data_IF_172208323332
#
_entry.id   IF_172208323332
#
_cell.length_a   1.000
_cell.length_b   1.000
_cell.length_c   1.000
_cell.angle_alpha   90.00
_cell.angle_beta   90.00
_cell.angle_gamma   90.00
#
_symmetry.space_group_name_H-M   'P 1'
#
loop_
_entity.id
_entity.type
_entity.pdbx_description
1 polymer ?
#
# COMPACT_ATOMS: atom_id res chain seq x y z
N UNK A 1 -78.84 10.05 -2.09
CA UNK A 1 -78.16 9.74 -1.02
C UNK A 1 -77.12 8.06 -1.63
N UNK A 2 -77.94 7.19 -2.30
CA UNK A 2 -77.21 6.07 -2.75
C UNK A 2 -75.85 6.42 -3.84
N UNK A 3 -75.94 7.30 -4.32
CA UNK A 3 -74.30 7.79 -5.31
C UNK A 3 -73.48 8.03 -4.01
N UNK A 4 -73.55 8.53 -2.77
CA UNK A 4 -72.34 9.13 -2.12
C UNK A 4 -71.89 8.24 -1.06
N UNK A 5 -72.15 7.04 -0.55
CA UNK A 5 -72.16 5.68 -0.18
C UNK A 5 -70.82 4.99 -1.02
N UNK A 6 -71.56 4.85 -2.61
CA UNK A 6 -70.77 3.96 -3.44
C UNK A 6 -69.51 4.76 -3.60
N UNK A 7 -69.61 5.55 -3.36
CA UNK A 7 -67.94 6.32 -3.66
C UNK A 7 -66.97 6.35 -2.59
N UNK A 8 -67.86 6.29 -1.20
CA UNK A 8 -67.30 6.19 -0.03
C UNK A 8 -66.57 4.67 0.25
N UNK A 9 -67.07 3.51 -0.35
CA UNK A 9 -66.65 2.46 -0.14
C UNK A 9 -65.87 2.06 -0.98
N UNK A 10 -65.82 2.82 -2.29
CA UNK A 10 -64.92 2.28 -2.77
C UNK A 10 -63.77 2.92 -2.84
N UNK A 11 -63.59 4.24 -2.02
CA UNK A 11 -62.56 4.99 -1.78
C UNK A 11 -61.91 3.94 -0.46
N UNK A 12 -62.28 3.62 0.32
CA UNK A 12 -61.82 2.79 1.45
C UNK A 12 -61.26 1.55 0.87
N UNK A 13 -61.76 0.99 0.23
CA UNK A 13 -61.04 -0.29 -0.36
C UNK A 13 -59.75 0.56 -1.31
N UNK A 14 -59.73 1.56 -1.99
CA UNK A 14 -58.62 1.37 -3.11
C UNK A 14 -57.36 1.92 -1.22
N UNK A 15 -57.53 2.89 -0.32
CA UNK A 15 -57.08 3.22 0.10
C UNK A 15 -56.14 1.95 0.87
N UNK A 16 -56.97 0.99 1.37
CA UNK A 16 -56.47 -0.63 2.00
C UNK A 16 -55.88 -1.36 1.19
N UNK A 17 -55.79 -1.45 -0.14
CA UNK A 17 -55.07 -1.98 -1.36
C UNK A 17 -53.98 -0.91 -1.10
N UNK A 18 -53.65 0.17 -1.31
CA UNK A 18 -52.96 1.07 -1.54
C UNK A 18 -51.67 1.30 -0.25
N UNK A 19 -52.57 0.39 1.13
CA UNK A 19 -51.43 0.19 2.13
C UNK A 19 -50.84 -1.45 2.17
N UNK A 20 -51.80 -2.33 1.87
CA UNK A 20 -50.74 -3.77 1.78
C UNK A 20 -49.78 -3.43 0.72
N UNK A 21 -50.01 -2.71 -0.39
CA UNK A 21 -48.87 -2.71 -1.43
C UNK A 21 -47.57 -2.31 -0.86
N UNK A 22 -47.90 -1.29 -0.20
CA UNK A 22 -46.98 -0.53 1.03
C UNK A 22 -46.05 -0.90 1.58
N UNK A 23 -46.93 -1.79 2.15
CA UNK A 23 -46.63 -2.88 3.83
C UNK A 23 -45.37 -4.09 2.96
N UNK A 24 -46.43 -5.08 1.87
CA UNK A 24 -45.44 -5.90 1.09
C UNK A 24 -44.10 -5.03 0.40
N UNK A 25 -43.90 -4.25 -0.18
CA UNK A 25 -42.84 -2.81 -0.49
C UNK A 25 -42.10 -2.73 1.05
N UNK A 26 -42.18 -2.71 1.88
CA UNK A 26 -41.11 -2.42 2.97
C UNK A 26 -40.87 -3.99 3.62
N UNK A 27 -41.53 -4.99 3.09
CA UNK A 27 -40.91 -6.19 3.63
C UNK A 27 -39.84 -6.63 3.12
N UNK A 28 -40.50 -6.95 1.42
CA UNK A 28 -39.48 -6.97 0.54
C UNK A 28 -38.02 -6.38 0.27
N UNK A 29 -38.27 -5.05 0.76
CA UNK A 29 -36.90 -4.04 1.03
C UNK A 29 -36.13 -4.59 2.01
N UNK A 30 -36.96 -5.07 3.38
CA UNK A 30 -35.89 -5.24 4.37
C UNK A 30 -35.69 -6.59 4.39
N UNK A 31 -35.66 -7.81 3.62
CA UNK A 31 -35.86 -9.36 3.62
C UNK A 31 -34.71 -8.99 2.50
N UNK A 32 -34.18 -7.95 1.69
CA UNK A 32 -33.10 -7.75 0.22
C UNK A 32 -32.07 -6.78 1.35
N UNK A 33 -32.51 -6.14 2.07
CA UNK A 33 -31.29 -5.15 2.81
C UNK A 33 -30.72 -5.91 3.78
N UNK A 34 -30.98 -7.12 4.57
CA UNK A 34 -31.09 -8.21 5.12
C UNK A 34 -30.00 -9.78 4.57
N UNK A 35 -30.54 -9.65 3.49
CA UNK A 35 -30.00 -10.83 2.52
C UNK A 35 -28.61 -10.13 2.31
N UNK A 36 -28.64 -8.48 1.94
CA UNK A 36 -27.40 -7.99 1.59
C UNK A 36 -26.50 -7.64 3.18
N UNK A 37 -26.88 -7.41 4.03
CA UNK A 37 -26.15 -7.60 5.23
C UNK A 37 -25.84 -8.94 5.40
N UNK A 38 -25.88 -9.97 5.56
CA UNK A 38 -26.29 -11.15 5.89
C UNK A 38 -24.53 -11.95 4.68
N UNK A 39 -24.94 -11.50 3.39
CA UNK A 39 -23.81 -11.98 2.10
C UNK A 39 -22.26 -11.10 2.70
N UNK A 40 -22.68 -9.67 2.93
CA UNK A 40 -21.93 -9.26 3.25
C UNK A 40 -20.74 -8.91 4.83
N UNK A 41 -21.53 -9.80 5.85
CA UNK A 41 -20.90 -10.49 6.71
C UNK A 41 -20.20 -12.02 6.38
N UNK A 42 -21.10 -12.65 5.86
CA UNK A 42 -20.33 -13.75 5.30
C UNK A 42 -19.04 -13.48 4.46
N UNK A 43 -19.02 -12.53 3.17
CA UNK A 43 -17.34 -12.08 2.88
C UNK A 43 -16.36 -11.79 4.19
N UNK A 44 -17.08 -10.90 4.99
CA UNK A 44 -16.56 -10.46 6.06
C UNK A 44 -15.56 -11.62 6.81
N UNK A 45 -16.55 -12.33 6.76
CA UNK A 45 -16.06 -13.48 7.52
C UNK A 45 -15.24 -14.93 7.24
N UNK A 46 -14.90 -14.79 6.04
CA UNK A 46 -13.50 -15.51 5.11
C UNK A 46 -12.16 -15.09 5.00
N UNK A 47 -11.89 -14.07 5.76
CA UNK A 47 -10.60 -14.33 5.78
C UNK A 47 -10.18 -14.94 7.10
N UNK A 48 -9.53 -16.28 7.09
CA UNK A 48 -9.21 -16.70 8.01
C UNK A 48 -7.53 -16.23 8.24
N UNK A 49 -7.67 -15.57 9.32
CA UNK A 49 -6.65 -14.97 10.30
C UNK A 49 -5.46 -15.63 9.99
N UNK A 50 -4.28 -15.49 9.15
CA UNK A 50 -2.68 -16.07 9.21
C UNK A 50 -2.39 -16.08 10.41
N UNK A 51 -2.05 -17.61 10.72
CA UNK A 51 -1.24 -18.21 11.63
C UNK A 51 0.23 -18.31 11.71
N UNK A 52 0.46 -17.17 12.61
CA UNK A 52 2.04 -16.92 12.93
C UNK A 52 2.59 -17.52 13.48
N UNK A 53 3.85 -17.90 12.48
CA UNK A 53 5.03 -19.07 13.55
C UNK A 53 5.25 -18.39 14.33
N UNK A 54 6.36 -19.48 15.87
CA UNK A 54 7.30 -18.81 16.74
C UNK A 54 8.13 -17.83 16.64
N UNK A 55 8.58 -17.81 15.17
CA UNK A 55 9.73 -17.90 14.93
C UNK A 55 9.34 -16.23 14.30
N UNK A 56 8.33 -16.13 13.53
CA UNK A 56 7.88 -14.54 13.54
C UNK A 56 7.77 -13.70 14.00
N UNK A 57 6.80 -14.35 15.37
CA UNK A 57 6.58 -13.77 16.53
C UNK A 57 7.85 -13.11 17.21
N UNK A 58 8.79 -14.16 17.35
CA UNK A 58 10.22 -14.00 18.22
C UNK A 58 11.28 -12.55 17.84
N UNK A 59 10.86 -12.73 16.59
CA UNK A 59 11.29 -12.04 15.44
C UNK A 59 10.71 -10.77 15.58
N UNK A 60 9.19 -10.58 15.14
CA UNK A 60 8.87 -9.23 14.63
C UNK A 60 7.93 -8.27 16.06
N UNK A 61 7.93 -9.31 17.35
CA UNK A 61 7.38 -8.65 18.49
C UNK A 61 8.54 -8.67 19.42
N UNK A 62 9.59 -8.09 19.14
CA UNK A 62 10.84 -8.21 20.05
C UNK A 62 11.33 -7.11 20.83
N UNK A 63 10.01 -5.79 20.19
CA UNK A 63 10.72 -4.54 20.60
C UNK A 63 11.81 -4.10 19.70
N UNK A 64 11.79 -4.41 18.77
CA UNK A 64 13.22 -4.11 17.78
C UNK A 64 12.50 -3.40 16.46
N UNK A 65 12.92 -2.60 15.87
CA UNK A 65 13.18 -2.25 14.18
C UNK A 65 14.07 -2.73 13.55
N UNK A 66 14.24 -3.46 12.15
CA UNK A 66 14.59 -4.12 11.43
C UNK A 66 15.07 -2.96 10.46
N UNK A 67 16.30 -2.02 10.79
CA UNK A 67 16.87 -1.51 9.50
C UNK A 67 18.12 -1.87 8.23
N UNK A 68 17.15 -1.37 7.30
CA UNK A 68 18.90 -1.85 5.94
C UNK A 68 18.97 -1.20 5.56
N UNK A 69 19.89 -0.95 5.05
CA UNK A 69 20.21 -0.34 4.43
C UNK A 69 20.86 -0.48 3.13
N UNK A 70 21.14 0.60 1.64
CA UNK A 70 21.08 0.14 0.45
C UNK A 70 22.27 0.90 -0.01
N UNK A 71 23.16 0.88 -1.05
CA UNK A 71 23.93 1.56 -2.24
C UNK A 71 22.90 1.25 -3.05
N UNK A 72 22.75 2.78 -3.77
CA UNK A 72 21.74 3.23 -4.03
C UNK A 72 21.97 3.72 -5.79
N UNK A 73 21.31 3.36 -7.12
CA UNK A 73 21.89 4.15 -8.18
C UNK A 73 20.07 3.86 -9.07
N UNK A 74 20.11 5.59 -8.69
CA UNK A 74 18.64 6.07 -9.11
C UNK A 74 18.48 6.47 -10.40
N UNK A 75 17.82 6.06 -11.07
CA UNK A 75 17.25 6.56 -12.81
C UNK A 75 16.77 8.11 -12.33
N UNK A 76 17.21 9.01 -12.89
CA UNK A 76 16.73 10.44 -12.90
C UNK A 76 17.17 10.72 -14.06
N UNK A 77 16.23 11.77 -14.93
CA UNK A 77 16.53 12.46 -15.91
C UNK A 77 17.32 11.63 -16.56
N UNK A 78 17.35 10.63 -17.63
CA UNK A 78 18.06 10.25 -18.29
C UNK A 78 19.53 9.89 -17.99
N UNK A 79 19.53 9.74 -16.29
CA UNK A 79 21.15 9.47 -16.07
C UNK A 79 20.97 8.51 -14.56
N UNK A 80 21.95 7.87 -14.06
CA UNK A 80 21.97 7.11 -13.10
C UNK A 80 22.52 8.05 -12.58
N UNK A 81 22.07 8.15 -10.71
CA UNK A 81 22.82 9.10 -9.52
C UNK A 81 22.69 8.31 -8.57
N UNK A 82 23.98 8.40 -7.82
CA UNK A 82 24.36 7.37 -6.55
C UNK A 82 23.50 8.25 -5.51
N UNK A 83 22.96 7.84 -4.39
CA UNK A 83 22.75 7.58 -3.24
C UNK A 83 22.36 6.53 -2.21
N UNK A 84 21.67 6.51 -1.85
CA UNK A 84 21.33 5.65 -0.43
C UNK A 84 19.59 5.27 -0.06
N UNK A 85 19.49 3.88 -0.30
CA UNK A 85 18.30 3.76 -0.23
C UNK A 85 18.38 3.15 1.53
N UNK A 86 17.24 2.95 2.42
CA UNK A 86 17.25 2.25 3.92
C UNK A 86 15.56 2.07 3.63
N UNK A 87 15.27 0.36 4.20
CA UNK A 87 13.86 0.08 4.80
C UNK A 87 13.98 0.07 6.42
N UNK A 88 13.03 0.43 7.08
CA UNK A 88 13.02 0.31 8.59
C UNK A 88 11.28 -0.38 8.67
N UNK A 89 11.53 -1.70 8.90
CA UNK A 89 10.50 -2.15 9.46
C UNK A 89 10.16 -2.38 10.98
N UNK A 90 8.63 -2.12 11.16
CA UNK A 90 8.50 -2.32 12.74
C UNK A 90 6.95 -3.02 12.95
N UNK A 91 7.06 -3.89 14.00
CA UNK A 91 5.32 -4.18 14.17
C UNK A 91 4.62 -2.73 15.22
N UNK A 92 3.83 -2.63 14.90
CA UNK A 92 2.79 -1.51 15.41
C UNK A 92 1.77 -2.02 15.68
N UNK A 93 0.85 -0.95 16.72
CA UNK A 93 -0.73 -1.03 16.86
C UNK A 93 -1.27 0.25 16.17
N UNK A 94 -2.31 -0.01 14.96
CA UNK A 94 -2.66 0.61 14.32
C UNK A 94 -4.36 0.63 14.39
N UNK A 95 -4.85 2.13 14.78
CA UNK A 95 -6.30 2.23 14.41
C UNK A 95 -7.42 2.17 13.41
N UNK A 96 -7.58 1.68 12.71
CA UNK A 96 -7.94 1.13 11.24
C UNK A 96 -9.37 2.45 10.54
N UNK A 97 -10.03 2.44 11.85
CA UNK A 97 -10.62 3.83 11.51
C UNK A 97 -10.43 5.54 11.42
N UNK A 98 -9.01 5.69 12.34
CA UNK A 98 -8.59 6.79 12.47
C UNK A 98 -7.47 7.13 11.49
N UNK A 99 -7.11 5.78 10.82
CA UNK A 99 -5.93 5.57 9.81
C UNK A 99 -4.66 6.47 10.57
N UNK A 100 -3.90 5.90 11.53
CA UNK A 100 -3.23 6.15 12.14
C UNK A 100 -2.53 4.95 13.14
N UNK A 101 -1.72 5.05 13.92
CA UNK A 101 -0.61 4.44 14.62
C UNK A 101 -1.59 4.86 15.68
N UNK A 102 -1.79 3.87 16.74
CA UNK A 102 -2.26 3.68 18.13
C UNK A 102 -1.22 4.43 19.17
N UNK A 103 -1.76 4.94 20.30
CA UNK A 103 -1.07 5.44 21.28
C UNK A 103 -0.80 4.52 22.17
N UNK A 104 -1.66 3.61 22.66
CA UNK A 104 -2.35 2.79 23.27
C UNK A 104 -1.94 1.45 23.14
N UNK A 105 -1.80 0.22 23.66
CA UNK A 105 -2.15 -0.97 23.50
C UNK A 105 -3.58 -1.40 23.85
N UNK A 106 -4.27 -1.58 22.70
CA UNK A 106 -5.80 -2.14 22.99
C UNK A 106 -5.85 -3.46 22.16
N UNK A 107 -6.64 -4.38 22.62
CA UNK A 107 -7.13 -5.93 21.84
C UNK A 107 -8.07 -5.42 20.70
N UNK A 108 -8.34 -4.23 20.61
CA UNK A 108 -9.45 -3.91 19.20
C UNK A 108 -8.26 -3.16 17.86
N UNK A 109 -6.83 -3.02 18.17
CA UNK A 109 -6.18 -2.25 17.19
C UNK A 109 -5.32 -3.17 16.40
N UNK A 110 -5.33 -2.98 15.44
CA UNK A 110 -5.16 -3.96 14.40
C UNK A 110 -3.25 -4.17 14.66
N UNK A 111 -2.40 -4.90 14.73
CA UNK A 111 -1.82 -5.01 14.43
C UNK A 111 -0.81 -4.98 13.36
N UNK A 112 -0.32 -4.35 13.08
CA UNK A 112 0.83 -4.05 11.32
C UNK A 112 1.99 -4.12 11.63
N UNK A 113 2.66 -4.61 10.31
CA UNK A 113 4.09 -4.29 10.06
C UNK A 113 4.12 -3.08 9.05
N UNK A 114 4.68 -2.14 9.73
CA UNK A 114 5.17 -0.79 9.18
C UNK A 114 6.37 -0.84 8.35
N UNK A 115 6.74 -0.56 7.15
CA UNK A 115 7.28 -0.17 6.27
C UNK A 115 7.68 1.71 6.35
N UNK A 116 8.92 1.84 6.88
CA UNK A 116 9.55 3.01 6.09
C UNK A 116 10.38 2.80 4.98
N UNK A 117 10.27 3.05 3.60
CA UNK A 117 11.72 3.19 2.85
C UNK A 117 11.95 4.65 2.34
N UNK A 118 13.00 5.27 2.78
CA UNK A 118 13.40 6.33 2.06
C UNK A 118 14.94 5.87 1.22
N UNK A 119 14.76 7.21 0.41
CA UNK A 119 15.52 7.44 -0.89
C UNK A 119 16.41 8.48 -0.71
N UNK A 120 17.59 9.19 -0.96
CA UNK A 120 18.39 10.46 -1.11
C UNK A 120 19.49 9.94 -2.01
N UNK A 121 19.30 10.99 -2.73
CA UNK A 121 20.34 10.92 -4.27
C UNK A 121 20.55 12.70 -4.62
N UNK A 122 21.61 12.76 -5.18
CA UNK A 122 21.48 14.32 -5.60
C UNK A 122 21.35 14.42 -7.71
N UNK A 123 20.56 15.09 -7.92
CA UNK A 123 20.49 15.66 -8.96
C UNK A 123 21.58 16.52 -9.50
N UNK A 124 22.70 16.90 -9.65
CA UNK A 124 23.53 17.59 -9.71
C UNK A 124 23.79 18.39 -8.75
N UNK A 125 23.06 19.41 -8.10
CA UNK A 125 23.48 20.19 -7.50
C UNK A 125 22.05 20.02 -6.21
N UNK A 126 21.16 19.44 -6.74
CA UNK A 126 20.13 19.73 -5.75
C UNK A 126 19.38 18.13 -5.31
N UNK A 127 19.52 18.13 -3.78
CA UNK A 127 19.03 16.44 -3.48
C UNK A 127 17.81 16.06 -3.98
N UNK A 128 17.70 14.84 -3.37
CA UNK A 128 16.12 14.24 -3.73
C UNK A 128 15.95 13.74 -2.44
N UNK A 129 15.08 13.99 -1.88
CA UNK A 129 14.07 13.30 -0.12
C UNK A 129 13.09 12.41 -0.77
N UNK A 130 13.12 11.36 -0.77
CA UNK A 130 12.03 10.67 -0.78
C UNK A 130 11.37 9.72 0.49
N UNK A 131 10.22 9.65 0.57
CA UNK A 131 9.74 8.78 2.11
C UNK A 131 8.25 8.09 1.42
N UNK A 132 8.55 6.75 1.68
CA UNK A 132 7.02 5.95 1.60
C UNK A 132 7.08 4.94 2.68
N UNK A 133 5.69 5.48 3.18
CA UNK A 133 5.05 4.41 4.45
C UNK A 133 4.07 3.43 4.18
N UNK A 134 4.22 2.31 4.42
CA UNK A 134 3.14 1.64 4.24
C UNK A 134 2.72 0.16 5.35
N UNK A 135 1.63 0.33 5.47
CA UNK A 135 0.89 0.04 7.42
C UNK A 135 -0.06 -1.22 6.93
N UNK A 136 0.80 -2.49 7.01
CA UNK A 136 0.19 -3.73 6.78
C UNK A 136 -0.04 -4.68 7.37
N UNK A 137 -1.57 -5.25 7.63
CA UNK A 137 -2.08 -5.82 8.87
C UNK A 137 -1.21 -7.49 8.49
N UNK A 138 -0.74 -7.56 9.82
CA UNK A 138 0.08 -8.51 9.81
C UNK A 138 -0.62 -10.03 10.01
N UNK A 139 -1.86 -10.44 10.15
CA UNK A 139 -3.06 -11.26 10.43
C UNK A 139 -3.57 -11.43 9.00
N UNK A 140 -3.57 -10.42 8.55
CA UNK A 140 -4.52 -10.46 7.43
C UNK A 140 -3.86 -10.75 5.99
N UNK A 141 -4.72 -10.86 4.98
CA UNK A 141 -3.70 -10.95 3.29
C UNK A 141 -4.74 -10.46 2.48
N UNK A 142 -5.14 -8.59 2.76
CA UNK A 142 -5.78 -8.26 1.61
C UNK A 142 -5.04 -7.01 1.52
N UNK A 143 -5.41 -6.03 1.84
CA UNK A 143 -4.25 -4.82 1.52
C UNK A 143 -3.72 -4.08 2.70
N UNK A 144 -3.00 -3.36 2.70
CA UNK A 144 -2.18 -2.08 3.10
C UNK A 144 -3.61 -1.31 3.82
N UNK A 145 -3.11 -0.96 4.81
CA UNK A 145 -4.58 -0.47 5.93
C UNK A 145 -4.12 1.43 5.27
N UNK A 146 -3.19 1.37 4.89
CA UNK A 146 -2.62 2.71 4.46
C UNK A 146 -1.03 2.78 3.74
N UNK A 147 -1.01 3.94 2.69
CA UNK A 147 0.06 4.36 2.35
C UNK A 147 0.13 5.95 1.89
N UNK A 148 1.80 6.11 2.55
CA UNK A 148 1.73 7.45 2.77
C UNK A 148 3.20 7.38 2.09
N UNK A 149 3.47 8.84 0.89
CA UNK A 149 4.53 9.19 0.03
C UNK A 149 4.69 10.71 0.38
N UNK A 150 5.75 10.70 0.05
CA UNK A 150 6.48 12.26 -0.09
C UNK A 150 7.44 12.49 -1.02
N UNK A 151 8.06 13.19 -1.96
CA UNK A 151 9.11 14.07 -2.59
C UNK A 151 9.62 15.02 -2.20
N UNK A 152 10.91 15.92 -1.57
CA UNK A 152 10.97 17.05 -1.45
C UNK A 152 12.49 17.35 -2.76
N UNK A 153 12.12 18.19 -3.17
CA UNK A 153 13.30 18.17 -3.92
C UNK A 153 13.14 20.34 -3.98
N UNK A 154 14.30 20.82 -4.48
CA UNK A 154 14.55 22.79 -4.24
C UNK A 154 13.20 23.00 -5.56
N UNK A 155 12.64 21.86 -6.53
CA UNK A 155 11.54 22.56 -7.21
C UNK A 155 9.96 22.81 -6.20
N UNK A 156 9.97 21.88 -4.95
CA UNK A 156 8.36 21.76 -4.38
C UNK A 156 9.05 20.26 -3.82
N UNK A 157 7.58 19.75 -3.03
CA UNK A 157 6.96 18.88 -2.67
C UNK A 157 5.99 18.45 -3.13
N UNK A 158 5.84 17.24 -2.86
CA UNK A 158 5.00 16.37 -3.45
C UNK A 158 3.88 15.13 -2.39
N UNK A 159 3.26 15.00 -1.86
CA UNK A 159 2.42 14.00 -0.82
C UNK A 159 1.39 13.43 -1.58
N UNK A 160 1.37 12.30 -1.31
CA UNK A 160 0.21 11.28 -1.40
C UNK A 160 -0.40 10.58 -0.91
N UNK A 161 -1.54 9.91 0.16
CA UNK A 161 -2.13 9.41 1.10
C UNK A 161 -3.10 8.25 0.65
N UNK A 162 -2.88 6.86 0.47
CA UNK A 162 -3.98 6.00 0.32
C UNK A 162 -4.69 5.70 1.53
N UNK A 163 -5.66 6.08 2.37
CA UNK A 163 -6.32 5.39 3.19
C UNK A 163 -7.09 3.94 2.71
N UNK A 164 -6.97 3.14 3.38
CA UNK A 164 -8.42 1.88 2.51
C UNK A 164 -9.46 1.52 3.91
N UNK A 165 -10.15 2.15 3.00
CA UNK A 165 -11.85 2.24 3.82
C UNK A 165 -12.51 1.74 2.83
N UNK A 166 -13.79 1.93 2.57
CA UNK A 166 -14.80 0.46 1.58
C UNK A 166 -14.10 0.52 0.06
N UNK A 167 -13.38 1.93 -0.27
CA UNK A 167 -12.60 1.62 -1.80
C UNK A 167 -10.97 2.04 -0.74
N UNK A 168 -10.41 2.28 -1.86
CA UNK A 168 -8.98 3.17 -1.84
C UNK A 168 -9.28 5.07 -2.03
N UNK A 169 -9.54 5.72 -0.58
CA UNK A 169 -9.65 6.97 -0.86
C UNK A 169 -7.96 7.29 -1.04
N UNK A 170 -7.60 8.00 -1.49
CA UNK A 170 -6.22 8.43 -2.12
C UNK A 170 -6.88 10.37 -2.33
N UNK A 171 -5.82 10.87 -1.36
CA UNK A 171 -5.59 12.24 -1.53
C UNK A 171 -3.84 12.32 -2.30
N UNK A 172 -3.89 13.42 -2.98
CA UNK A 172 -2.39 13.44 -3.88
C UNK A 172 -2.63 15.02 -3.83
N UNK A 173 -1.47 15.88 -3.34
CA UNK A 173 -0.70 17.09 -3.09
C UNK A 173 0.21 17.27 -4.21
N UNK A 174 0.32 17.81 -5.20
CA UNK A 174 0.94 18.17 -6.42
C UNK A 174 1.43 19.99 -6.36
N UNK A 175 2.77 20.71 -6.76
CA UNK A 175 3.17 21.47 -7.03
C UNK A 175 2.58 21.63 -8.58
N UNK A 176 2.90 20.87 -9.77
CA UNK A 176 2.82 20.55 -10.38
C UNK A 176 1.41 20.97 -10.95
N UNK A 177 1.25 21.68 -12.30
CA UNK A 177 0.35 22.34 -13.16
C UNK A 177 -0.69 20.85 -13.35
N UNK A 178 0.12 19.66 -13.59
CA UNK A 178 -0.72 18.94 -14.67
C UNK A 178 -0.87 17.79 -13.75
N UNK A 179 -0.81 18.12 -12.22
CA UNK A 179 -0.83 16.95 -11.10
C UNK A 179 -2.22 17.74 -10.21
N UNK A 180 -1.56 19.02 -9.34
CA UNK A 180 -2.64 19.88 -9.04
C UNK A 180 -2.64 18.67 -7.60
N UNK A 181 -3.89 19.06 -6.70
CA UNK A 181 -4.73 18.72 -5.65
C UNK A 181 -5.37 17.49 -6.67
N UNK A 182 -5.42 16.06 -5.82
CA UNK A 182 -6.49 15.15 -6.32
C UNK A 182 -6.89 14.63 -5.03
N UNK A 183 -8.56 14.17 -5.05
CA UNK A 183 -9.31 13.61 -4.59
C UNK A 183 -9.28 12.59 -5.59
N UNK A 184 -9.08 11.01 -4.98
CA UNK A 184 -9.29 9.98 -6.04
C UNK A 184 -10.17 8.82 -5.34
N UNK A 185 -11.11 8.00 -5.52
CA UNK A 185 -11.29 7.33 -5.58
C UNK A 185 -11.53 5.63 -6.70
N UNK A 186 -10.73 4.92 -5.72
CA UNK A 186 -10.27 3.79 -6.62
C UNK A 186 -11.21 2.48 -5.92
N UNK A 187 -11.37 1.32 -6.93
CA UNK A 187 -11.33 0.26 -6.22
C UNK A 187 -10.67 -0.79 -5.99
N UNK A 188 -10.69 -1.45 -4.80
CA UNK A 188 -9.76 -1.90 -3.78
C UNK A 188 -9.45 -3.42 -5.04
N UNK A 189 -7.73 -3.30 -5.59
CA UNK A 189 -6.70 -3.88 -6.39
C UNK A 189 -5.22 -3.58 -5.31
N UNK A 190 -4.83 -4.71 -6.17
CA UNK A 190 -2.85 -4.75 -5.61
C UNK A 190 -2.43 -3.40 -5.91
N UNK A 191 -1.37 -3.25 -4.59
CA UNK A 191 -0.81 -2.12 -4.92
C UNK A 191 0.61 -2.62 -4.67
N UNK A 192 1.38 -2.08 -5.71
CA UNK A 192 2.86 -2.61 -5.51
C UNK A 192 3.77 -1.96 -4.06
N UNK A 193 3.28 -0.88 -3.53
CA UNK A 193 3.91 -0.42 -1.85
C UNK A 193 3.77 -1.05 -1.28
N UNK A 194 2.85 -2.44 -1.11
CA UNK A 194 2.31 -2.97 -0.31
C UNK A 194 3.32 -4.47 -0.11
N UNK A 195 3.42 -4.60 -1.31
CA UNK A 195 4.41 -5.93 -1.72
C UNK A 195 5.90 -6.30 -1.07
N UNK A 196 6.24 -5.26 -0.97
CA UNK A 196 7.47 -5.29 0.70
C UNK A 196 7.43 -5.75 1.93
N UNK A 197 5.64 -5.61 2.04
CA UNK A 197 5.36 -6.08 3.50
C UNK A 197 5.04 -7.33 3.34
N UNK A 198 4.10 -7.90 1.69
CA UNK A 198 3.97 -9.26 2.36
C UNK A 198 5.21 -10.18 1.79
N UNK A 199 6.26 -9.48 1.35
CA UNK A 199 7.91 -10.63 1.35
C UNK A 199 8.15 -10.89 2.60
N UNK A 200 7.88 -9.99 3.72
CA UNK A 200 8.74 -9.80 4.66
C UNK A 200 7.21 -11.16 5.62
N UNK A 201 6.41 -10.98 6.00
CA UNK A 201 4.80 -11.41 5.94
C UNK A 201 5.10 -13.26 5.90
N UNK A 202 5.05 -13.31 4.64
CA UNK A 202 4.40 -14.47 3.48
C UNK A 202 4.67 -14.46 2.53
N UNK A 203 5.77 -14.61 1.72
CA UNK A 203 6.19 -14.54 0.27
C UNK A 203 5.45 -15.72 -0.74
N UNK A 204 4.53 -16.72 0.44
CA UNK A 204 3.76 -17.41 -0.33
C UNK A 204 2.08 -16.94 -0.71
N UNK A 205 2.22 -15.68 -0.26
CA UNK A 205 0.91 -15.12 -0.25
C UNK A 205 0.81 -13.86 -0.96
N UNK A 206 1.94 -13.80 -1.99
CA UNK A 206 2.02 -12.74 -3.17
C UNK A 206 1.28 -13.13 -3.99
N UNK A 207 0.51 -11.99 -4.70
CA UNK A 207 0.00 -12.39 -5.79
C UNK A 207 0.55 -12.68 -7.12
N UNK A 208 0.52 -13.69 -8.01
CA UNK A 208 0.88 -13.95 -9.55
C UNK A 208 -0.07 -13.89 -10.09
N UNK A 209 0.68 -13.90 -11.58
CA UNK A 209 -0.24 -13.73 -12.86
C UNK A 209 -0.43 -12.49 -13.12
N UNK A 210 -1.12 -12.59 -13.98
CA UNK A 210 -1.55 -11.19 -14.49
C UNK A 210 -2.94 -10.65 -13.41
N UNK A 211 -3.21 -9.28 -13.47
CA UNK A 211 -3.93 -8.90 -12.67
C UNK A 211 -3.84 -7.37 -13.37
N UNK A 212 -4.60 -6.27 -12.12
CA UNK A 212 -4.40 -4.93 -12.51
C UNK A 212 -4.05 -4.47 -10.81
N UNK A 213 -2.69 -3.22 -11.10
CA UNK A 213 -1.61 -3.49 -9.87
C UNK A 213 -1.97 -1.60 -9.92
N UNK A 214 -2.41 -1.21 -8.55
CA UNK A 214 -1.59 -0.11 -8.93
C UNK A 214 0.20 0.42 -8.17
N UNK A 215 1.19 1.49 -9.31
CA UNK A 215 2.39 1.22 -8.92
C UNK A 215 3.08 1.80 -8.10
N UNK A 216 3.88 1.68 -7.62
CA UNK A 216 4.17 2.82 -6.61
C UNK A 216 3.79 4.42 -6.37
N UNK A 217 3.76 5.09 -5.38
CA UNK A 217 3.70 6.51 -5.64
C UNK A 217 4.53 7.23 -6.15
N UNK A 218 5.91 6.82 -5.31
CA UNK A 218 7.22 7.10 -5.99
C UNK A 218 7.58 6.87 -7.56
N UNK A 219 6.90 5.77 -8.00
CA UNK A 219 6.92 5.91 -9.68
C UNK A 219 6.24 6.72 -9.95
N UNK A 220 4.84 6.61 -9.89
CA UNK A 220 3.96 7.35 -10.59
C UNK A 220 4.33 9.15 -10.70
N UNK A 221 4.73 9.54 -9.16
CA UNK A 221 5.33 10.77 -9.04
C UNK A 221 6.66 11.08 -10.11
N UNK A 222 7.52 9.93 -10.32
CA UNK A 222 8.85 10.40 -10.90
C UNK A 222 8.44 10.20 -12.18
N UNK A 223 7.85 9.60 -12.43
CA UNK A 223 7.36 9.86 -14.15
C UNK A 223 6.19 10.55 -14.35
N UNK A 224 5.47 10.84 -13.36
CA UNK A 224 4.02 11.99 -13.84
C UNK A 224 3.08 11.01 -14.76
N UNK A 225 3.19 9.76 -14.47
CA UNK A 225 1.64 9.39 -14.20
C UNK A 225 0.61 9.44 -13.52
N UNK A 226 -0.85 8.99 -14.21
CA UNK A 226 -1.88 8.69 -13.79
C UNK A 226 -2.24 7.99 -12.48
N UNK A 227 -2.45 8.77 -11.76
CA UNK A 227 -2.94 7.62 -10.57
C UNK A 227 -3.70 6.59 -10.22
N UNK A 228 -3.51 5.59 -11.12
CA UNK A 228 -4.64 4.20 -11.07
C UNK A 228 -4.00 2.56 -11.54
N UNK A 229 -5.37 1.84 -11.61
CA UNK A 229 -4.11 0.58 -11.66
C UNK A 229 -3.47 0.35 -13.21
N UNK A 230 -3.19 -0.18 -13.07
CA UNK A 230 -2.52 -0.82 -14.46
C UNK A 230 -2.22 -2.10 -14.32
N UNK A 231 -2.52 -2.75 -15.79
CA UNK A 231 -2.27 -3.57 -16.19
C UNK A 231 -1.07 -4.36 -16.18
N UNK A 232 -0.99 -5.63 -15.31
CA UNK A 232 0.70 -5.88 -14.39
C UNK A 232 0.49 -7.47 -14.40
N UNK A 233 1.54 -7.87 -14.79
CA UNK A 233 2.02 -9.76 -14.60
C UNK A 233 2.89 -9.49 -13.69
N UNK A 234 2.72 -10.72 -12.26
CA UNK A 234 3.79 -10.84 -11.43
C UNK A 234 4.18 -12.10 -11.59
N UNK A 235 5.17 -12.43 -11.25
CA UNK A 235 6.05 -14.00 -11.06
C UNK A 235 6.33 -14.06 -9.70
N UNK A 236 6.69 -15.19 -9.19
CA UNK A 236 7.71 -15.25 -7.99
C UNK A 236 8.16 -17.13 -8.32
N UNK A 237 9.84 -16.54 -8.39
CA UNK A 237 10.76 -17.78 -8.71
C UNK A 237 11.63 -17.61 -7.29
N UNK A 238 12.00 -19.50 -7.75
CA UNK A 238 13.23 -19.23 -6.01
C UNK A 238 14.41 -20.26 -6.81
N UNK A 239 15.54 -19.77 -6.78
CA UNK A 239 16.52 -20.49 -6.71
C UNK A 239 17.80 -20.60 -5.66
N UNK A 240 18.52 -21.66 -5.11
CA UNK A 240 18.78 -22.15 -4.05
C UNK A 240 18.25 -21.31 -2.53
N UNK A 241 18.87 -20.26 -2.33
CA UNK A 241 18.98 -19.45 -0.91
C UNK A 241 17.77 -18.38 -1.48
N UNK A 242 17.90 -18.09 -2.45
CA UNK A 242 17.09 -16.68 -3.45
C UNK A 242 15.83 -16.84 -4.08
N UNK A 243 14.84 -15.84 -3.35
CA UNK A 243 13.57 -15.48 -4.02
C UNK A 243 13.98 -14.38 -5.10
N UNK A 244 13.05 -14.15 -6.01
CA UNK A 244 12.99 -13.07 -6.94
C UNK A 244 11.55 -12.87 -7.08
N UNK A 245 10.91 -11.76 -6.58
CA UNK A 245 9.97 -11.21 -7.02
C UNK A 245 9.67 -10.33 -8.22
N UNK A 246 8.99 -10.20 -9.66
CA UNK A 246 8.91 -9.70 -10.56
C UNK A 246 7.78 -9.10 -10.94
N UNK A 247 7.70 -7.75 -11.25
CA UNK A 247 6.11 -6.96 -11.42
C UNK A 247 6.51 -6.48 -13.02
N UNK A 248 6.16 -7.05 -14.28
CA UNK A 248 5.72 -6.19 -15.38
C UNK A 248 4.29 -5.35 -15.42
N UNK A 249 4.70 -4.09 -15.94
CA UNK A 249 3.66 -3.32 -16.68
C UNK A 249 3.66 -3.13 -18.12
N UNK A 250 3.30 -3.76 -18.89
CA UNK A 250 3.70 -3.23 -20.76
C UNK A 250 3.16 -2.34 -20.84
N UNK A 251 2.41 -1.43 -20.48
CA UNK A 251 1.67 -0.27 -20.52
C UNK A 251 3.15 1.37 -20.36
N UNK A 252 3.64 0.77 -19.49
CA UNK A 252 4.57 1.51 -18.57
C UNK A 252 5.92 1.18 -19.19
N UNK A 253 6.07 0.00 -19.76
CA UNK A 253 7.41 -0.26 -20.61
C UNK A 253 8.45 -0.24 -18.99
N UNK A 254 7.97 -1.55 -17.98
CA UNK A 254 8.39 -1.19 -16.64
C UNK A 254 8.74 -2.58 -16.09
N UNK A 255 9.68 -2.58 -15.09
CA UNK A 255 9.81 -4.36 -14.84
C UNK A 255 10.82 -3.46 -13.76
N UNK A 256 9.68 -3.91 -12.18
CA UNK A 256 10.47 -4.40 -10.86
C UNK A 256 10.60 -5.74 -10.94
N UNK A 257 12.25 -5.76 -9.94
CA UNK A 257 12.52 -7.40 -9.40
C UNK A 257 12.73 -6.88 -7.99
N UNK A 258 12.75 -7.74 -7.24
CA UNK A 258 12.98 -7.66 -5.82
C UNK A 258 12.96 -9.07 -5.23
N UNK A 259 14.29 -8.76 -5.17
CA UNK A 259 15.37 -10.15 -4.72
C UNK A 259 15.60 -10.50 -3.33
N UNK A 260 15.29 -11.43 -2.45
CA UNK A 260 14.81 -11.40 -1.23
C UNK A 260 15.71 -13.02 -0.63
N UNK A 261 15.77 -13.40 0.43
CA UNK A 261 16.05 -14.57 1.17
C UNK A 261 15.03 -15.46 1.15
N UNK A 262 14.85 -16.69 0.92
CA UNK A 262 14.13 -18.05 0.46
C UNK A 262 13.63 -18.29 2.02
N UNK A 263 14.23 -17.83 3.12
CA UNK A 263 14.48 -18.16 4.17
C UNK A 263 13.42 -17.75 4.91
N UNK A 264 13.24 -17.53 5.91
CA UNK A 264 12.53 -16.42 6.84
C UNK A 264 14.35 -15.78 7.31
N UNK A 265 14.02 -14.40 8.04
CA UNK A 265 13.00 -13.66 7.70
C UNK A 265 12.94 -12.70 6.48
N UNK A 266 13.03 -13.44 5.28
CA UNK A 266 12.53 -13.28 3.94
C UNK A 266 13.15 -11.44 3.66
N UNK A 267 14.61 -11.28 4.32
CA UNK A 267 15.40 -10.22 3.97
C UNK A 267 15.62 -9.80 2.31
N UNK A 268 14.90 -8.37 2.52
CA UNK A 268 15.09 -8.07 0.97
C UNK A 268 16.39 -8.05 0.86
N UNK A 269 17.65 -8.75 -0.40
CA UNK A 269 18.78 -8.33 -0.40
C UNK A 269 19.26 -7.25 -1.99
N UNK A 270 18.28 -7.10 -2.72
CA UNK A 270 18.33 -5.93 -3.46
C UNK A 270 17.11 -6.15 -4.11
N UNK A 271 17.21 -4.62 -5.25
CA UNK A 271 16.15 -4.61 -6.20
C UNK A 271 16.39 -3.46 -7.56
N UNK A 272 16.01 -4.05 -8.42
CA UNK A 272 15.96 -3.30 -9.86
C UNK A 272 14.45 -3.03 -10.37
N UNK A 273 14.64 -1.47 -10.86
CA UNK A 273 13.36 -0.57 -11.21
C UNK A 273 14.07 -0.37 -12.72
N UNK A 274 13.10 -0.79 -13.75
CA UNK A 274 13.52 -0.94 -15.21
C UNK A 274 12.27 -0.04 -15.69
N UNK A 275 12.87 1.16 -15.82
CA UNK A 275 11.42 2.10 -17.03
C UNK A 275 12.51 3.39 -17.92
N UNK A 276 11.39 3.65 -18.78
CA UNK A 276 12.24 4.92 -20.15
C UNK A 276 11.59 6.03 -19.08
N UNK A 277 12.66 6.46 -19.11
CA UNK A 277 13.23 7.90 -17.91
C UNK A 277 13.42 8.66 -18.86
N UNK A 278 13.65 10.28 -18.86
CA UNK A 278 14.15 11.18 -19.45
C UNK A 278 12.66 11.69 -20.36
N UNK A 279 13.93 13.15 -20.90
CA UNK A 279 12.44 13.58 -22.10
C UNK A 279 12.82 13.59 -23.01
N UNK A 280 11.99 13.89 -24.27
CA UNK A 280 12.64 13.67 -26.03
C UNK A 280 13.35 12.44 -26.61
N UNK A 281 14.32 13.73 -26.90
CA UNK A 281 15.86 12.65 -27.92
C UNK A 281 16.20 11.91 -26.86
N UNK A 282 16.62 12.56 -25.34
CA UNK A 282 17.12 11.81 -24.00
C UNK A 282 16.01 11.16 -23.40
N UNK A 283 15.21 10.56 -23.63
CA UNK A 283 14.96 9.55 -23.09
C UNK A 283 15.21 8.23 -23.45
N UNK A 284 15.76 7.31 -22.07
CA UNK A 284 16.01 5.99 -22.52
C UNK A 284 15.59 5.07 -21.62
N UNK A 285 15.53 3.79 -21.62
CA UNK A 285 15.63 2.96 -20.92
C UNK A 285 16.46 2.48 -19.90
N UNK A 286 16.24 3.11 -18.42
CA UNK A 286 17.82 2.55 -16.94
C UNK A 286 17.36 1.76 -16.26
N UNK A 287 17.81 1.30 -15.74
CA UNK A 287 17.66 0.66 -14.55
C UNK A 287 17.99 1.15 -13.12
N UNK A 288 17.49 1.33 -12.41
CA UNK A 288 17.49 1.48 -10.84
C UNK A 288 18.09 0.32 -10.25
N UNK A 289 19.36 0.54 -9.56
CA UNK A 289 19.54 -0.27 -8.78
C UNK A 289 19.46 -0.04 -7.22
N UNK A 290 19.29 -1.03 -6.10
CA UNK A 290 19.82 -1.16 -4.70
C UNK A 290 20.29 -2.27 -4.25
N UNK A 291 21.44 -2.25 -3.93
CA UNK A 291 21.81 -3.70 -3.16
C UNK A 291 22.33 -3.48 -1.98
N UNK A 292 22.27 -4.23 -0.83
CA UNK A 292 22.28 -4.24 0.47
C UNK A 292 23.76 -4.18 1.00
N UNK A 293 23.97 -3.20 1.80
CA UNK A 293 25.25 -2.50 2.63
C UNK A 293 25.19 -3.40 4.01
N UNK A 294 23.92 -3.10 4.83
CA UNK A 294 23.86 -3.61 5.81
C UNK A 294 22.68 -3.73 6.47
N UNK A 295 22.61 -4.43 7.69
CA UNK A 295 20.72 -4.53 8.38
C UNK A 295 21.30 -4.65 10.11
N UNK A 296 20.79 -3.23 10.81
CA UNK A 296 20.91 -3.38 12.24
C UNK A 296 19.28 -3.56 12.80
N UNK A 297 18.96 -4.23 13.87
CA UNK A 297 17.86 -4.74 14.92
C UNK A 297 18.01 -3.71 15.92
N UNK A 298 17.39 -3.18 15.98
CA UNK A 298 17.45 -1.90 17.03
C UNK A 298 16.17 -1.19 17.37
N UNK A 299 15.63 -0.87 18.61
CA UNK A 299 14.86 0.46 19.35
C UNK A 299 15.23 1.72 18.64
N UNK A 300 15.57 1.88 17.81
CA UNK A 300 16.21 3.46 17.24
C UNK A 300 15.26 4.58 17.98
N UNK A 301 13.90 4.41 17.96
CA UNK A 301 13.67 5.51 18.79
C UNK A 301 14.11 6.09 20.06
N UNK A 302 14.75 5.30 20.90
CA UNK A 302 15.47 5.23 21.76
C UNK A 302 17.11 5.59 21.73
N UNK A 303 17.48 5.84 20.18
CA UNK A 303 19.19 6.10 19.62
C UNK A 303 18.76 7.20 19.14
N UNK A 304 18.45 8.20 19.91
CA UNK A 304 18.01 9.63 19.08
C UNK A 304 19.04 10.89 19.64
N UNK A 305 20.15 10.10 20.72
CA UNK A 305 21.32 11.34 20.79
C UNK A 305 22.56 11.17 19.96
N UNK A 306 23.22 12.24 20.22
CA UNK A 306 25.06 12.60 19.40
C UNK A 306 25.40 11.33 19.62
N UNK A 307 25.60 10.98 20.71
CA UNK A 307 26.26 9.71 20.82
C UNK A 307 25.94 8.22 20.28
N UNK A 308 24.98 8.35 19.75
CA UNK A 308 24.39 7.33 19.00
C UNK A 308 24.79 7.63 17.61
N UNK A 309 25.20 8.44 16.59
CA UNK A 309 25.74 8.80 15.02
C UNK A 309 26.30 7.51 15.13
N UNK A 310 26.84 6.56 15.92
CA UNK A 310 27.99 5.55 15.24
C UNK A 310 27.50 4.43 14.90
N UNK A 311 25.98 4.62 14.71
CA UNK A 311 24.85 3.50 14.48
C UNK A 311 24.73 3.77 12.67
N UNK A 312 24.68 4.75 12.39
CA UNK A 312 24.90 5.34 10.65
C UNK A 312 26.01 5.21 10.43
N UNK A 313 27.54 4.99 10.68
CA UNK A 313 28.51 4.07 10.16
C UNK A 313 28.55 3.00 9.98
N UNK A 314 27.60 2.02 11.66
CA UNK A 314 27.25 0.58 11.15
C UNK A 314 26.80 0.49 10.04
N UNK A 315 25.85 1.15 9.55
CA UNK A 315 24.55 0.86 8.22
C UNK A 315 25.29 1.98 7.37
N UNK A 316 26.55 2.36 7.03
CA UNK A 316 27.06 2.83 6.00
C UNK A 316 27.16 3.79 5.26
N UNK A 317 25.90 4.49 6.02
CA UNK A 317 25.32 6.47 6.23
C UNK A 317 26.06 6.95 6.81
#
# INVERSE_FOLDING_TARGET
MFKKWLKLEISIVLLALIFTVVESCKEIGAEQEKAIALNAEEESATSSKRNLSQEFKDYWYAGNAEISSYKLEQARYGELREGTAVLIYVTEPFLPELQVKADDSDPSNIPVLKLNSTKNYLTGIYPYSIMTSSFYPVYDNQHALKVSFSSQEWCGQVYAQLNNRSDFDIMSHSYFETEADQNIKLTKMSLEDEIWNKIRIAPSDLPTGDMEMIPSFEYIRLTHKELKGYNATATLTSENEMSTYTISYPELERTLKINFTSDFPHTIESWTDSFKGGYGQNAKVLTSTATKINSLKTPYWQQNQNKDLYLRDSLGL
#
